data_IF_770028601738
#
_entry.id   IF_770028601738
#
_cell.length_a   1.000
_cell.length_b   1.000
_cell.length_c   1.000
_cell.angle_alpha   90.00
_cell.angle_beta   90.00
_cell.angle_gamma   90.00
#
_symmetry.space_group_name_H-M   'P 1'
#
loop_
_entity.id
_entity.type
_entity.pdbx_description
1 polymer ?
#
# COMPACT_ATOMS: atom_id res chain seq x y z
N UNK A 1 10.55 5.48 -28.49
CA UNK A 1 10.37 5.26 -27.07
C UNK A 1 9.15 5.29 -26.36
N UNK A 2 9.53 4.50 -25.47
CA UNK A 2 8.49 3.76 -25.17
C UNK A 2 6.99 4.35 -24.53
N UNK A 3 5.81 3.49 -24.98
CA UNK A 3 4.84 4.32 -24.51
C UNK A 3 4.01 3.63 -23.63
N UNK A 4 4.19 1.97 -23.12
CA UNK A 4 3.11 1.28 -22.22
C UNK A 4 4.10 0.39 -21.75
N UNK A 5 4.31 0.59 -20.06
CA UNK A 5 5.37 0.11 -19.30
C UNK A 5 4.52 -1.18 -18.66
N UNK A 6 4.80 -2.71 -18.65
CA UNK A 6 4.22 -3.28 -17.73
C UNK A 6 5.06 -3.38 -16.60
N UNK A 7 4.44 -3.61 -15.44
CA UNK A 7 5.50 -3.70 -13.94
C UNK A 7 4.98 -4.87 -13.33
N UNK A 8 5.79 -5.99 -13.23
CA UNK A 8 5.28 -6.68 -12.58
C UNK A 8 5.60 -6.65 -11.00
N UNK A 9 4.68 -6.96 -10.01
CA UNK A 9 4.72 -6.66 -8.47
C UNK A 9 4.08 -7.31 -7.62
N UNK A 10 4.81 -7.45 -6.44
CA UNK A 10 4.57 -8.20 -5.78
C UNK A 10 4.89 -7.57 -4.23
N UNK A 11 4.44 -8.16 -3.12
CA UNK A 11 4.66 -7.90 -1.50
C UNK A 11 5.76 -7.90 -0.63
N UNK A 12 6.87 -7.73 -1.51
CA UNK A 12 8.03 -7.71 -0.95
C UNK A 12 8.45 -5.85 -1.29
N UNK A 13 9.29 -5.57 -0.36
CA UNK A 13 9.83 -4.19 -0.33
C UNK A 13 10.88 -3.91 -1.54
N UNK A 14 11.15 -4.85 -2.27
CA UNK A 14 12.04 -4.48 -3.39
C UNK A 14 10.89 -4.15 -4.83
N UNK A 15 9.60 -4.69 -4.51
CA UNK A 15 8.63 -4.24 -5.74
C UNK A 15 8.19 -2.83 -5.07
N UNK A 16 8.15 -2.72 -3.63
CA UNK A 16 8.15 -1.16 -3.29
C UNK A 16 8.84 -0.08 -4.25
N UNK A 17 10.32 -0.47 -4.31
CA UNK A 17 11.41 0.54 -4.76
C UNK A 17 11.39 0.55 -6.51
N UNK A 18 10.76 -0.70 -6.90
CA UNK A 18 11.41 -1.10 -8.66
C UNK A 18 9.39 0.26 -9.01
N UNK A 19 8.95 0.01 -7.76
CA UNK A 19 7.00 0.66 -8.59
C UNK A 19 7.60 1.89 -8.42
N UNK A 20 8.21 2.67 -7.49
CA UNK A 20 8.73 4.27 -7.92
C UNK A 20 9.91 4.57 -8.96
N UNK A 21 10.47 3.81 -9.16
CA UNK A 21 11.48 3.85 -10.10
C UNK A 21 10.70 3.93 -11.58
N UNK A 22 9.78 2.58 -11.70
CA UNK A 22 9.00 2.91 -13.00
C UNK A 22 8.12 3.94 -12.53
N UNK A 23 7.71 4.50 -12.05
CA UNK A 23 6.97 5.64 -12.29
C UNK A 23 7.80 7.07 -12.50
N UNK A 24 8.88 7.32 -12.09
CA UNK A 24 9.81 7.85 -12.41
C UNK A 24 10.65 8.06 -13.64
N UNK A 25 10.55 6.94 -14.06
CA UNK A 25 10.52 6.64 -15.61
C UNK A 25 10.21 6.73 -16.68
N UNK A 26 8.60 6.39 -16.18
CA UNK A 26 7.37 6.39 -16.99
C UNK A 26 7.09 7.79 -17.26
N UNK A 27 7.19 8.60 -16.13
CA UNK A 27 6.81 10.11 -16.28
C UNK A 27 7.99 10.38 -16.94
N UNK A 28 9.54 10.41 -17.13
CA UNK A 28 10.43 10.70 -17.83
C UNK A 28 10.02 10.91 -19.40
N UNK A 29 9.47 9.77 -19.64
CA UNK A 29 9.08 9.35 -20.97
C UNK A 29 8.11 9.75 -21.32
N UNK A 30 6.98 9.88 -20.53
CA UNK A 30 5.57 10.24 -20.94
C UNK A 30 4.54 9.23 -21.48
N UNK A 31 5.16 7.70 -20.74
CA UNK A 31 4.43 6.57 -20.70
C UNK A 31 3.39 6.10 -19.61
N UNK A 32 2.67 5.47 -20.00
CA UNK A 32 1.35 4.87 -19.17
C UNK A 32 1.88 2.96 -18.46
N UNK A 33 1.49 3.37 -17.39
CA UNK A 33 1.66 1.97 -16.80
C UNK A 33 0.57 0.98 -16.12
N UNK A 34 0.75 -0.57 -16.26
CA UNK A 34 -0.26 -1.53 -16.12
C UNK A 34 0.73 -2.08 -14.83
N UNK A 35 0.31 -2.17 -13.83
CA UNK A 35 0.82 -3.10 -12.68
C UNK A 35 0.39 -4.42 -13.15
N UNK A 36 0.83 -5.17 -12.49
CA UNK A 36 0.03 -6.43 -12.24
C UNK A 36 1.25 -7.33 -11.46
N UNK A 37 -0.15 -8.42 -11.20
CA UNK A 37 0.45 -9.01 -10.08
C UNK A 37 -0.17 -10.87 -10.09
N UNK A 38 0.87 -11.46 -10.73
CA UNK A 38 0.91 -12.93 -10.95
C UNK A 38 -0.17 -13.62 -9.54
N UNK A 39 -1.01 -14.00 -9.41
CA UNK A 39 -1.40 -14.71 -8.59
C UNK A 39 -0.82 -16.11 -7.82
N UNK A 40 -0.56 -16.49 -7.10
CA UNK A 40 0.06 -17.90 -7.16
C UNK A 40 -1.01 -18.68 -7.20
N UNK A 41 -1.53 -19.95 -8.02
CA UNK A 41 -2.19 -20.77 -7.71
C UNK A 41 -1.73 -22.26 -6.68
N UNK A 42 -1.40 -21.73 -5.34
CA UNK A 42 -1.18 -22.14 -4.79
C UNK A 42 -1.82 -23.48 -3.82
N UNK A 43 -2.86 -24.42 -4.89
CA UNK A 43 -3.71 -25.19 -4.20
C UNK A 43 -2.79 -26.57 -3.88
N UNK A 44 -1.25 -26.37 -3.27
CA UNK A 44 -0.47 -27.81 -3.25
C UNK A 44 0.39 -27.40 -1.83
N UNK A 45 0.11 -26.14 -1.03
CA UNK A 45 1.33 -26.17 0.33
C UNK A 45 1.01 -25.59 1.41
N UNK A 46 0.92 -25.95 2.39
CA UNK A 46 0.46 -25.43 3.70
C UNK A 46 -0.59 -24.89 4.43
N UNK A 47 -0.92 -24.14 5.24
CA UNK A 47 -2.20 -24.05 5.96
C UNK A 47 -3.09 -23.55 4.62
N UNK A 48 -2.71 -23.06 3.60
CA UNK A 48 -3.61 -22.32 2.43
C UNK A 48 -4.27 -23.69 1.55
N UNK A 49 -3.57 -24.92 1.82
CA UNK A 49 -3.73 -26.11 1.28
C UNK A 49 -5.21 -26.51 1.76
N UNK A 50 -4.93 -26.42 3.27
CA UNK A 50 -5.61 -27.02 4.17
C UNK A 50 -7.14 -25.81 4.04
N UNK A 51 -7.23 -24.72 3.65
CA UNK A 51 -8.13 -23.70 3.45
C UNK A 51 -9.09 -24.12 1.47
N UNK A 52 -8.05 -24.17 1.07
CA UNK A 52 -8.23 -24.24 -0.10
C UNK A 52 -9.08 -25.78 -0.41
N UNK A 53 -8.98 -26.99 0.18
CA UNK A 53 -9.58 -28.07 0.29
C UNK A 53 -11.14 -27.91 0.99
N UNK A 54 -11.12 -27.22 2.16
CA UNK A 54 -12.57 -27.19 2.93
C UNK A 54 -13.21 -26.32 2.26
N UNK A 55 -12.81 -24.76 1.70
CA UNK A 55 -13.88 -24.15 1.22
C UNK A 55 -12.79 -22.90 0.14
N UNK A 56 -12.84 -23.79 -1.45
CA UNK A 56 -12.16 -23.39 -2.50
C UNK A 56 -12.80 -21.97 -2.35
N UNK A 57 -13.80 -21.58 -2.32
CA UNK A 57 -14.39 -19.72 -2.80
C UNK A 57 -14.03 -18.95 -2.06
N UNK A 58 -13.80 -19.07 -0.74
CA UNK A 58 -12.80 -18.56 -0.03
C UNK A 58 -11.32 -18.22 -0.09
N UNK A 59 -11.11 -19.27 -0.21
CA UNK A 59 -9.49 -19.20 -0.38
C UNK A 59 -9.07 -18.47 -1.85
N UNK A 60 -9.96 -18.72 -2.79
CA UNK A 60 -10.14 -18.07 -4.12
C UNK A 60 -10.41 -16.17 -3.46
N UNK A 61 -11.05 -15.78 -2.84
CA UNK A 61 -11.42 -14.80 -2.44
C UNK A 61 -10.39 -14.07 -1.74
N UNK A 62 -9.70 -14.50 -1.17
CA UNK A 62 -8.89 -14.15 -0.02
C UNK A 62 -7.48 -14.35 -0.99
N UNK A 63 -7.24 -14.74 -2.03
CA UNK A 63 -5.78 -14.92 -2.69
C UNK A 63 -5.94 -13.03 -3.42
N UNK A 64 -7.35 -13.25 -4.33
CA UNK A 64 -8.03 -11.86 -4.93
C UNK A 64 -7.68 -10.81 -4.60
N UNK A 65 -8.35 -10.79 -2.88
CA UNK A 65 -8.14 -9.45 -2.17
C UNK A 65 -6.66 -9.21 -1.93
N UNK A 66 -5.67 -9.89 -1.55
CA UNK A 66 -4.29 -9.69 -1.22
C UNK A 66 -3.42 -9.28 -2.87
N UNK A 67 -3.86 -9.63 -3.53
CA UNK A 67 -3.33 -9.26 -5.57
C UNK A 67 -3.81 -8.33 -5.30
N UNK A 68 -5.25 -7.42 -5.00
CA UNK A 68 -5.87 -6.36 -4.81
C UNK A 68 -5.21 -5.26 -4.25
N UNK A 69 -4.57 -5.84 -3.03
CA UNK A 69 -4.02 -5.07 -2.15
C UNK A 69 -2.72 -4.17 -2.44
N UNK A 70 -1.72 -5.60 -3.13
CA UNK A 70 -0.59 -4.98 -3.91
C UNK A 70 -0.37 -3.93 -4.79
N UNK A 71 -1.71 -4.35 -5.88
CA UNK A 71 -1.78 -3.53 -7.15
C UNK A 71 -2.40 -2.15 -6.65
N UNK A 72 -3.46 -1.79 -5.79
CA UNK A 72 -3.74 -0.65 -5.51
C UNK A 72 -2.89 0.19 -4.83
N UNK A 73 -1.44 -0.17 -3.91
CA UNK A 73 -0.74 0.37 -3.19
C UNK A 73 0.81 1.05 -4.80
N UNK A 74 0.71 -0.11 -5.83
CA UNK A 74 1.49 0.02 -7.01
C UNK A 74 0.64 1.50 -7.91
N UNK A 75 -1.06 1.46 -7.91
CA UNK A 75 -1.58 2.40 -8.54
C UNK A 75 -1.73 3.79 -7.87
N UNK A 76 -1.81 3.21 -6.54
CA UNK A 76 -1.72 4.95 -5.64
C UNK A 76 0.44 5.34 -5.91
N UNK A 77 1.06 4.89 -5.92
CA UNK A 77 2.52 5.45 -6.57
C UNK A 77 1.90 6.33 -7.68
N UNK A 78 1.98 5.65 -8.55
CA UNK A 78 1.24 6.31 -10.14
C UNK A 78 0.64 7.67 -9.76
N UNK A 79 -0.46 7.23 -9.21
CA UNK A 79 -1.20 8.46 -8.35
C UNK A 79 -0.96 9.79 -8.49
N UNK A 80 0.22 9.63 -7.42
CA UNK A 80 1.44 10.51 -6.07
C UNK A 80 2.33 10.88 -7.51
N UNK A 81 2.58 10.21 -8.42
CA UNK A 81 3.63 10.66 -9.52
C UNK A 81 2.66 11.08 -10.64
N UNK A 82 1.83 11.25 -10.56
CA UNK A 82 1.21 11.63 -11.95
C UNK A 82 0.98 11.15 -13.28
N UNK A 83 1.26 9.54 -12.58
CA UNK A 83 1.65 8.68 -14.08
C UNK A 83 0.10 7.93 -14.48
N UNK A 84 -0.68 8.13 -15.56
CA UNK A 84 -1.49 7.45 -16.02
C UNK A 84 -1.53 5.33 -15.77
N UNK A 85 -2.01 5.21 -14.87
CA UNK A 85 -2.24 3.69 -14.43
C UNK A 85 -3.08 2.64 -14.70
N UNK A 86 -2.94 1.67 -14.65
CA UNK A 86 -3.77 0.33 -14.56
C UNK A 86 -3.35 -0.97 -13.73
N UNK A 87 -4.40 -1.58 -13.36
CA UNK A 87 -3.86 -2.49 -12.12
C UNK A 87 -4.69 -4.42 -13.40
N UNK A 88 -3.81 -4.93 -13.09
CA UNK A 88 -4.19 -6.17 -13.98
C UNK A 88 -3.37 -7.48 -12.98
N UNK A 89 -4.33 -8.46 -12.50
CA UNK A 89 -3.90 -9.94 -11.80
C UNK A 89 -4.18 -11.01 -12.96
N UNK A 90 -3.36 -12.54 -13.12
CA UNK A 90 -4.32 -13.31 -13.49
C UNK A 90 -3.66 -14.48 -12.36
N UNK A 91 -4.58 -15.29 -12.03
CA UNK A 91 -4.22 -16.57 -11.20
C UNK A 91 -3.12 -17.58 -12.26
N UNK A 92 -2.52 -18.22 -12.32
CA UNK A 92 -1.22 -18.82 -12.29
C UNK A 92 0.14 -19.51 -11.65
N UNK A 93 0.33 -20.59 -11.78
CA UNK A 93 0.88 -21.83 -11.04
C UNK A 93 2.81 -21.14 -11.99
N UNK A 94 2.95 -20.36 -12.82
CA UNK A 94 3.76 -20.17 -14.14
C UNK A 94 3.96 -18.68 -14.12
N UNK A 95 4.14 -17.94 -13.13
CA UNK A 95 4.37 -16.41 -12.76
C UNK A 95 4.94 -15.19 -14.07
N UNK A 96 6.21 -16.05 -14.78
CA UNK A 96 6.57 -15.43 -15.74
C UNK A 96 5.73 -15.51 -16.91
N UNK A 97 4.99 -17.04 -17.45
CA UNK A 97 4.72 -16.96 -18.48
C UNK A 97 2.77 -16.06 -18.39
N UNK A 98 2.14 -15.56 -16.77
CA UNK A 98 1.66 -14.64 -17.19
C UNK A 98 2.16 -13.16 -16.90
N UNK A 99 3.27 -13.12 -16.73
CA UNK A 99 3.66 -11.53 -17.38
C UNK A 99 3.36 -11.59 -18.10
N UNK A 100 4.25 -12.37 -19.21
CA UNK A 100 4.44 -12.49 -20.77
C UNK A 100 3.05 -11.86 -21.48
N UNK A 101 2.27 -12.78 -21.13
CA UNK A 101 0.88 -12.94 -21.48
C UNK A 101 0.16 -11.55 -20.95
N UNK A 102 0.28 -11.00 -20.15
CA UNK A 102 -0.30 -9.32 -19.80
C UNK A 102 0.53 -8.91 -20.52
N UNK A 103 2.04 -8.42 -20.49
CA UNK A 103 2.24 -7.55 -21.60
C UNK A 103 1.77 -7.67 -22.55
N UNK A 104 1.96 -9.11 -23.60
CA UNK A 104 1.19 -9.20 -24.93
C UNK A 104 -0.22 -8.64 -24.75
N UNK A 105 -1.13 -9.05 -23.95
CA UNK A 105 -2.78 -8.38 -24.00
C UNK A 105 -2.75 -7.15 -23.60
N UNK A 106 -1.97 -6.68 -22.83
CA UNK A 106 -2.00 -5.21 -22.49
C UNK A 106 -1.84 -3.79 -23.96
N UNK A 107 -0.75 -5.11 -24.63
CA UNK A 107 -0.15 -4.12 -25.98
C UNK A 107 1.07 -3.18 -25.27
N UNK A 108 1.99 -3.81 -23.82
CA UNK A 108 2.69 -3.37 -23.32
C UNK A 108 3.67 -3.20 -24.48
N UNK A 109 4.84 -2.06 -24.74
CA UNK A 109 6.12 -2.50 -25.16
C UNK A 109 7.53 -2.39 -24.51
N UNK A 110 7.38 -2.03 -23.14
CA UNK A 110 8.63 -2.52 -22.29
C UNK A 110 8.02 -3.38 -21.04
N UNK A 111 8.62 -4.21 -20.71
CA UNK A 111 8.43 -4.38 -19.08
C UNK A 111 9.35 -4.03 -18.40
N UNK A 112 8.78 -3.35 -17.08
CA UNK A 112 10.08 -2.90 -16.24
C UNK A 112 10.17 -3.92 -14.75
N UNK A 113 11.04 -4.37 -14.00
CA UNK A 113 10.71 -5.36 -13.34
C UNK A 113 12.03 -5.33 -12.38
N UNK A 114 11.83 -5.60 -11.09
CA UNK A 114 13.11 -6.06 -10.01
C UNK A 114 13.45 -7.18 -10.78
N UNK A 115 14.96 -7.14 -9.88
CA UNK A 115 16.21 -7.93 -10.02
C UNK A 115 15.50 -9.02 -9.48
N UNK A 116 14.80 -9.35 -8.54
CA UNK A 116 14.21 -10.27 -7.86
C UNK A 116 12.48 -10.41 -6.99
N UNK A 117 12.06 -11.23 -6.52
CA UNK A 117 11.05 -11.25 -5.86
C UNK A 117 11.10 -11.75 -4.77
N UNK A 118 9.80 -11.86 -3.64
CA UNK A 118 10.03 -12.49 -3.05
C UNK A 118 10.61 -13.31 -2.13
N UNK A 119 11.11 -14.39 -3.08
CA UNK A 119 11.56 -15.55 -3.07
C UNK A 119 13.56 -15.14 -3.15
N UNK A 120 13.71 -14.08 -3.62
CA UNK A 120 15.09 -14.34 -3.69
C UNK A 120 16.22 -14.41 -3.13
N UNK A 121 16.33 -15.24 -2.08
CA UNK A 121 17.59 -15.68 -1.63
C UNK A 121 18.95 -14.74 -1.21
N UNK A 122 19.37 -13.91 -2.31
CA UNK A 122 20.11 -13.10 -2.37
C UNK A 122 19.78 -11.94 -3.01
N UNK A 123 20.72 -11.06 -2.41
CA UNK A 123 21.05 -9.52 -2.77
C UNK A 123 21.81 -9.51 -4.23
N UNK A 124 22.56 -10.69 -4.59
CA UNK A 124 23.84 -10.62 -5.64
C UNK A 124 22.88 -11.31 -6.91
N UNK A 125 21.69 -12.44 -6.66
CA UNK A 125 21.62 -13.31 -8.15
C UNK A 125 20.43 -13.16 -8.62
N UNK A 126 20.11 -12.85 -9.59
CA UNK A 126 18.96 -12.58 -10.48
C UNK A 126 18.08 -13.33 -10.54
N UNK A 127 16.64 -13.16 -9.83
CA UNK A 127 15.34 -14.17 -9.57
C UNK A 127 15.30 -14.56 -10.79
N UNK A 128 14.79 -16.10 -10.19
CA UNK A 128 14.35 -17.15 -11.48
C UNK A 128 13.24 -16.34 -11.89
N UNK A 129 12.24 -15.51 -11.85
CA UNK A 129 11.38 -15.44 -12.80
C UNK A 129 11.93 -14.07 -13.72
N UNK A 130 12.58 -13.51 -13.16
CA UNK A 130 13.01 -12.46 -13.50
C UNK A 130 14.08 -12.74 -15.00
N UNK A 131 14.92 -13.86 -14.61
CA UNK A 131 15.70 -14.77 -15.87
C UNK A 131 14.60 -15.26 -16.59
N UNK A 132 13.70 -16.06 -16.50
CA UNK A 132 12.76 -16.35 -17.84
C UNK A 132 11.85 -15.33 -18.60
N UNK A 133 11.41 -14.30 -17.71
CA UNK A 133 10.92 -12.98 -18.61
C UNK A 133 12.50 -12.82 -19.47
N UNK A 134 13.29 -12.78 -18.73
CA UNK A 134 14.43 -11.68 -19.90
C UNK A 134 14.68 -12.60 -20.79
N UNK A 135 14.62 -14.55 -21.04
CA UNK A 135 14.87 -15.52 -21.68
C UNK A 135 13.61 -14.98 -23.25
N UNK A 136 12.61 -15.30 -23.12
CA UNK A 136 11.49 -15.31 -23.37
C UNK A 136 10.41 -13.90 -23.96
N UNK A 137 10.53 -13.27 -23.59
CA UNK A 137 10.15 -11.82 -23.74
C UNK A 137 10.22 -11.34 -25.14
N UNK A 138 9.04 -10.55 -25.85
CA UNK A 138 8.88 -10.67 -27.21
C UNK A 138 9.14 -9.25 -27.19
N UNK A 139 8.94 -7.93 -25.87
CA UNK A 139 9.14 -6.80 -25.61
C UNK A 139 10.84 -7.07 -24.85
N UNK A 140 11.52 -5.71 -24.83
CA UNK A 140 12.21 -5.12 -24.16
C UNK A 140 12.06 -5.51 -22.97
N UNK A 141 13.12 -5.93 -22.13
CA UNK A 141 12.48 -5.99 -20.41
C UNK A 141 13.85 -4.77 -20.05
N UNK A 142 13.71 -4.14 -19.07
CA UNK A 142 14.75 -3.29 -18.30
C UNK A 142 14.63 -3.68 -16.80
N UNK A 143 15.42 -4.15 -15.97
CA UNK A 143 15.62 -4.60 -14.92
C UNK A 143 16.05 -3.81 -13.76
N UNK A 144 15.51 -3.56 -12.41
CA UNK A 144 15.78 -2.40 -11.66
C UNK A 144 16.39 -3.33 -10.70
N UNK A 145 18.13 -2.77 -10.68
CA UNK A 145 19.25 -3.16 -9.99
C UNK A 145 19.47 -2.31 -8.40
N UNK A 146 18.71 -1.49 -8.38
CA UNK A 146 19.30 -0.19 -7.52
C UNK A 146 19.52 -0.63 -5.90
N UNK A 147 18.61 -1.64 -5.48
CA UNK A 147 19.25 -2.14 -4.30
C UNK A 147 20.27 -2.97 -4.30
N UNK A 148 20.68 -3.91 -5.13
CA UNK A 148 21.83 -4.53 -5.12
C UNK A 148 23.24 -3.44 -4.84
N UNK A 149 23.36 -2.66 -5.47
CA UNK A 149 23.68 -1.50 -5.93
C UNK A 149 23.72 -0.17 -5.06
N UNK A 150 22.96 -0.43 -4.26
CA UNK A 150 22.91 1.12 -3.42
C UNK A 150 24.09 1.44 -2.65
N UNK A 151 24.60 2.69 -2.92
CA UNK A 151 25.58 3.02 -2.13
C UNK A 151 25.14 3.59 -1.12
N UNK A 152 23.90 3.37 -0.32
CA UNK A 152 23.22 3.85 0.62
C UNK A 152 22.29 2.80 0.75
N UNK A 153 22.20 1.61 1.46
CA UNK A 153 21.13 0.99 1.75
C UNK A 153 20.78 0.89 2.80
N UNK A 154 21.17 1.60 4.04
CA UNK A 154 20.15 1.82 4.88
C UNK A 154 18.98 3.15 4.50
N UNK A 155 19.70 4.12 3.69
CA UNK A 155 18.47 4.91 2.70
C UNK A 155 17.49 4.09 2.17
N UNK A 156 17.75 3.23 1.38
CA UNK A 156 16.75 2.19 0.57
C UNK A 156 16.22 1.99 1.49
N UNK A 157 16.49 1.17 2.30
CA UNK A 157 15.27 0.40 3.24
C UNK A 157 14.40 1.72 4.30
N UNK A 158 14.98 2.41 4.43
CA UNK A 158 14.11 3.48 5.35
C UNK A 158 12.79 3.82 4.53
N UNK A 159 13.50 4.31 3.06
CA UNK A 159 12.56 4.71 2.11
C UNK A 159 11.44 3.64 1.87
N UNK A 160 12.00 2.80 1.67
CA UNK A 160 11.04 1.53 1.36
C UNK A 160 9.94 1.12 2.10
N UNK A 161 10.34 1.20 3.29
CA UNK A 161 9.60 0.94 4.63
C UNK A 161 8.48 2.20 4.45
N UNK A 162 8.87 3.46 4.86
CA UNK A 162 7.98 5.04 4.61
C UNK A 162 7.19 4.72 3.32
N UNK A 163 7.53 4.77 2.38
CA UNK A 163 6.72 4.87 1.19
C UNK A 163 5.50 3.46 0.84
N UNK A 164 5.89 2.33 1.54
CA UNK A 164 5.05 1.24 2.18
C UNK A 164 3.80 1.27 2.87
N UNK A 165 3.95 1.97 4.25
CA UNK A 165 3.55 2.84 4.96
C UNK A 165 2.13 3.95 4.44
N UNK A 166 3.02 4.88 3.55
CA UNK A 166 2.06 5.97 2.99
C UNK A 166 1.54 5.32 1.80
N UNK A 167 1.62 4.20 1.21
CA UNK A 167 1.05 3.26 0.11
C UNK A 167 -0.09 2.53 0.78
N UNK A 168 -0.29 2.00 1.64
CA UNK A 168 -0.89 1.00 2.77
C UNK A 168 -2.48 2.14 3.10
N UNK A 169 -2.14 3.49 4.26
CA UNK A 169 -2.51 4.07 4.38
C UNK A 169 -3.44 4.99 3.05
N UNK A 170 -2.92 5.43 2.45
CA UNK A 170 -3.47 5.86 0.71
C UNK A 170 -4.75 4.84 0.20
N UNK A 171 -4.32 3.51 0.63
CA UNK A 171 -5.06 2.32 0.33
C UNK A 171 -6.62 2.33 0.79
N UNK A 172 -6.32 2.59 2.29
CA UNK A 172 -7.40 2.58 3.43
C UNK A 172 -8.01 3.95 2.94
N UNK A 173 -7.17 5.13 2.47
CA UNK A 173 -7.72 6.11 2.12
C UNK A 173 -9.12 6.23 1.16
N UNK A 174 -8.32 5.21 0.16
CA UNK A 174 -9.40 5.27 -1.12
C UNK A 174 -10.61 4.22 -0.81
N UNK A 175 -10.94 3.52 0.16
CA UNK A 175 -11.78 2.30 0.35
C UNK A 175 -12.93 3.12 0.70
N UNK A 176 -11.85 4.04 1.90
CA UNK A 176 -13.08 5.30 2.80
C UNK A 176 -13.96 5.82 1.83
N UNK A 177 -13.02 6.12 0.89
CA UNK A 177 -14.07 7.42 -0.17
C UNK A 177 -14.74 6.63 -1.41
N UNK A 178 -14.44 5.44 -1.75
CA UNK A 178 -15.12 4.17 -2.27
C UNK A 178 -16.68 4.17 -1.30
N UNK A 179 -16.87 3.69 -0.09
CA UNK A 179 -17.78 3.15 0.23
C UNK A 179 -18.46 4.63 0.47
N UNK A 180 -18.10 5.67 1.09
CA UNK A 180 -19.25 7.10 0.87
C UNK A 180 -19.31 7.59 -0.31
N UNK A 181 -18.89 7.48 -1.56
CA UNK A 181 -19.64 7.21 -2.50
C UNK A 181 -20.37 6.69 -3.05
N UNK A 182 -20.42 5.34 -2.33
CA UNK A 182 -22.24 4.47 -2.78
C UNK A 182 -22.85 4.69 -1.83
N UNK A 183 -22.74 4.95 -0.79
CA UNK A 183 -23.81 5.85 0.39
C UNK A 183 -24.20 7.23 -0.37
N UNK A 184 -23.31 7.74 -0.96
CA UNK A 184 -24.39 9.43 -1.19
C UNK A 184 -24.79 8.58 -2.37
N UNK A 185 -24.91 7.59 -3.49
CA UNK A 185 -25.58 7.19 -4.09
C UNK A 185 -27.37 6.72 -3.62
N UNK A 186 -27.42 6.50 -2.19
CA UNK A 186 -28.47 6.49 -1.86
C UNK A 186 -29.06 4.77 -1.67
N UNK A 187 -28.25 3.70 -1.71
CA UNK A 187 -28.54 2.64 -1.92
C UNK A 187 -28.02 1.47 -0.74
N UNK A 188 -27.10 1.86 -0.06
CA UNK A 188 -26.68 1.08 0.94
C UNK A 188 -26.84 1.35 1.95
N UNK A 189 -27.59 0.29 3.17
CA UNK A 189 -26.99 0.67 4.63
C UNK A 189 -25.96 0.59 5.04
N UNK A 190 -25.51 1.62 6.11
CA UNK A 190 -24.21 1.83 6.52
C UNK A 190 -23.56 0.81 7.15
N UNK A 191 -22.30 0.43 6.58
CA UNK A 191 -21.81 -1.04 7.82
C UNK A 191 -20.96 0.26 9.06
N UNK A 192 -21.46 -0.06 10.04
CA UNK A 192 -20.81 0.96 10.91
C UNK A 192 -19.54 0.32 11.46
N UNK A 193 -20.45 -0.75 11.91
CA UNK A 193 -18.68 -1.85 12.20
C UNK A 193 -17.55 -1.62 10.95
N UNK A 194 -17.81 -1.52 9.93
CA UNK A 194 -16.50 -1.17 8.96
C UNK A 194 -15.96 -0.12 9.30
N UNK A 195 -16.64 1.03 9.14
CA UNK A 195 -16.41 2.39 9.74
C UNK A 195 -15.89 2.63 10.75
N UNK A 196 -16.03 2.16 11.75
CA UNK A 196 -15.48 1.96 13.19
C UNK A 196 -14.05 1.55 13.10
N UNK A 197 -13.94 0.22 12.54
CA UNK A 197 -12.05 -0.44 11.87
C UNK A 197 -11.85 0.68 11.15
N UNK A 198 -12.36 1.18 10.39
CA UNK A 198 -11.57 2.04 9.29
C UNK A 198 -11.12 3.94 10.48
N UNK A 199 -11.83 4.24 11.75
CA UNK A 199 -11.22 5.26 12.61
C UNK A 199 -10.48 4.62 13.63
N UNK A 200 -10.18 3.46 13.88
CA UNK A 200 -9.73 2.73 14.64
C UNK A 200 -8.31 2.83 13.98
N UNK A 201 -8.17 2.22 12.78
CA UNK A 201 -7.05 2.22 12.23
C UNK A 201 -6.27 3.50 12.00
N UNK A 202 -6.78 4.59 11.86
CA UNK A 202 -6.30 6.24 11.56
C UNK A 202 -6.09 6.53 13.08
N UNK A 203 -6.60 6.32 13.79
CA UNK A 203 -5.81 6.67 15.57
C UNK A 203 -5.03 5.70 15.69
N UNK A 204 -4.84 4.24 15.23
CA UNK A 204 -3.47 3.54 15.61
C UNK A 204 -2.28 3.45 14.78
N UNK A 205 -2.73 3.83 13.59
CA UNK A 205 -1.33 3.98 12.78
C UNK A 205 -1.01 5.32 12.37
N UNK A 206 -1.47 6.37 11.35
CA UNK A 206 -0.98 7.62 11.05
C UNK A 206 -0.72 8.22 12.64
N UNK A 207 -1.56 8.63 13.34
CA UNK A 207 -1.49 9.03 14.61
C UNK A 207 -0.54 8.55 15.77
N UNK A 208 -0.44 7.25 16.00
CA UNK A 208 0.41 6.62 17.62
C UNK A 208 1.43 5.97 17.00
N UNK A 209 1.83 5.79 15.36
CA UNK A 209 3.08 4.91 15.16
C UNK A 209 3.48 5.56 14.16
N UNK A 210 3.08 6.09 12.69
CA UNK A 210 3.60 6.94 12.36
C UNK A 210 3.92 7.84 11.89
N UNK A 211 3.12 8.96 12.43
CA UNK A 211 3.78 10.20 12.71
C UNK A 211 4.74 10.59 13.88
N UNK A 212 4.64 9.67 14.98
CA UNK A 212 5.59 10.15 16.37
C UNK A 212 7.05 9.69 15.38
N UNK A 213 7.02 8.97 14.55
CA UNK A 213 8.41 8.39 13.92
C UNK A 213 8.91 8.84 12.78
N UNK A 214 7.98 9.45 12.15
CA UNK A 214 8.45 11.04 11.66
C UNK A 214 9.32 11.77 11.83
N UNK A 215 7.90 12.39 13.26
CA UNK A 215 9.01 14.07 13.97
C UNK A 215 10.04 13.41 14.32
N UNK A 216 9.70 12.49 15.80
CA UNK A 216 11.04 11.38 16.42
C UNK A 216 12.77 11.21 15.82
N UNK A 217 12.63 10.71 14.80
CA UNK A 217 13.55 10.29 14.02
C UNK A 217 14.07 11.20 12.46
N UNK A 218 13.00 10.80 11.19
CA UNK A 218 13.06 11.66 10.17
C UNK A 218 12.80 13.28 10.20
N UNK A 219 12.08 13.98 10.88
CA UNK A 219 11.95 15.17 10.74
C UNK A 219 13.78 15.91 11.61
N UNK A 220 13.56 15.33 12.59
CA UNK A 220 14.69 15.55 13.55
C UNK A 220 16.30 15.81 12.75
N UNK A 221 16.65 14.61 12.15
CA UNK A 221 17.48 14.53 11.60
C UNK A 221 17.72 15.49 10.71
N UNK A 222 16.70 16.10 9.72
CA UNK A 222 16.88 16.32 8.20
C UNK A 222 16.72 18.04 9.15
N UNK A 223 16.01 18.61 10.04
CA UNK A 223 16.44 19.48 10.77
C UNK A 223 17.90 20.14 11.21
N UNK A 224 18.42 19.11 11.86
CA UNK A 224 19.77 19.30 11.84
C UNK A 224 21.21 19.08 10.71
N UNK A 225 20.30 18.60 9.44
CA UNK A 225 20.67 19.10 8.27
C UNK A 225 20.99 19.74 7.21
N UNK A 226 19.46 20.50 7.35
CA UNK A 226 18.86 20.99 5.86
C UNK A 226 18.54 22.53 7.08
N UNK A 227 18.84 23.20 7.13
CA UNK A 227 17.79 24.69 7.00
C UNK A 227 17.07 25.23 6.09
N UNK A 228 17.00 24.58 4.87
CA UNK A 228 16.11 24.52 4.28
C UNK A 228 14.92 23.96 4.31
N UNK A 229 14.90 22.85 4.80
CA UNK A 229 14.04 21.93 5.38
C UNK A 229 12.48 22.59 6.57
N UNK A 230 13.36 23.38 6.85
CA UNK A 230 12.58 23.96 8.16
C UNK A 230 10.84 24.68 8.10
N UNK A 231 10.98 25.23 7.78
CA UNK A 231 9.60 26.16 7.15
C UNK A 231 8.81 24.92 6.84
N UNK A 232 8.79 23.68 6.03
CA UNK A 232 8.36 22.61 5.28
C UNK A 232 8.15 21.85 6.28
N UNK A 233 9.21 21.35 7.26
CA UNK A 233 9.04 20.22 8.43
C UNK A 233 8.29 20.98 9.75
N UNK A 234 8.37 22.25 9.64
CA UNK A 234 7.37 22.88 10.66
C UNK A 234 6.22 23.43 10.31
N UNK A 235 5.83 23.07 9.05
CA UNK A 235 3.85 22.72 8.72
C UNK A 235 3.28 21.20 8.42
N UNK A 236 4.70 20.35 8.22
CA UNK A 236 4.56 19.36 8.78
C UNK A 236 3.79 18.72 10.07
N UNK A 237 4.85 19.20 11.12
CA UNK A 237 4.41 19.25 12.60
C UNK A 237 3.23 19.68 13.18
N UNK A 238 2.79 21.01 11.83
CA UNK A 238 1.16 21.19 12.67
C UNK A 238 0.20 20.54 12.15
N UNK A 239 0.44 19.89 10.34
CA UNK A 239 -0.39 19.15 10.06
C UNK A 239 -0.67 17.83 11.01
N UNK A 240 0.40 16.92 11.46
CA UNK A 240 0.34 16.28 12.75
C UNK A 240 -0.74 16.40 13.69
N UNK A 241 -0.51 17.76 14.40
CA UNK A 241 -1.65 17.98 15.16
C UNK A 241 -2.95 18.10 14.80
N UNK A 242 -3.19 19.03 13.70
CA UNK A 242 -4.52 18.84 13.19
C UNK A 242 -4.92 17.71 12.53
N UNK A 243 -4.23 16.97 12.24
CA UNK A 243 -5.39 15.13 12.23
C UNK A 243 -5.51 14.82 13.34
N UNK A 244 -4.88 14.79 14.34
CA UNK A 244 -5.79 14.02 15.12
C UNK A 244 -7.02 14.87 15.54
N UNK A 245 -7.36 16.28 15.56
CA UNK A 245 -8.65 17.22 15.45
C UNK A 245 -9.41 16.17 15.03
N UNK A 246 -8.92 16.34 13.42
CA UNK A 246 -9.81 16.33 12.07
C UNK A 246 -10.47 14.37 12.52
N UNK A 247 -9.82 13.69 13.01
CA UNK A 247 -9.73 12.18 13.24
C UNK A 247 -11.02 12.36 14.44
N UNK A 248 -10.76 13.29 15.71
CA UNK A 248 -12.27 13.46 16.36
C UNK A 248 -13.16 13.82 16.04
N UNK A 249 -13.05 14.42 15.10
CA UNK A 249 -14.74 15.24 14.23
C UNK A 249 -15.01 13.95 13.78
N UNK A 250 -14.24 12.74 12.95
CA UNK A 250 -15.07 11.86 12.48
C UNK A 250 -15.48 10.70 13.40
N UNK A 251 -14.76 10.44 14.18
CA UNK A 251 -15.53 9.62 15.32
C UNK A 251 -16.67 10.28 16.10
N UNK A 252 -16.60 11.70 16.29
CA UNK A 252 -18.29 12.08 16.43
C UNK A 252 -19.43 12.29 15.98
N UNK A 253 -18.67 12.54 14.19
CA UNK A 253 -20.01 12.57 13.37
C UNK A 253 -20.34 10.95 13.31
N UNK A 254 -19.50 9.83 13.18
CA UNK A 254 -20.18 8.32 13.16
C UNK A 254 -21.11 8.44 14.37
N UNK A 255 -20.20 8.71 15.37
CA UNK A 255 -21.30 8.58 16.82
C UNK A 255 -22.47 9.45 16.64
N UNK A 256 -23.15 10.68 15.62
CA UNK A 256 -24.01 11.01 15.77
C UNK A 256 -24.78 10.48 15.06
N UNK A 257 -24.08 9.74 13.61
CA UNK A 257 -25.29 9.66 12.99
C UNK A 257 -25.55 8.01 13.64
N UNK A 258 -24.93 7.36 13.89
CA UNK A 258 -25.28 5.85 14.33
C UNK A 258 -26.26 6.10 15.99
N UNK A 259 -25.99 7.15 16.44
CA UNK A 259 -27.48 7.41 17.79
C UNK A 259 -29.03 7.97 16.81
N UNK A 260 -28.88 7.99 15.49
CA UNK A 260 -30.55 8.51 14.91
C UNK A 260 -30.49 9.51 14.06
N UNK A 261 -29.77 10.94 14.30
CA UNK A 261 -30.59 11.59 13.58
C UNK A 261 -30.26 11.76 11.70
N UNK A 262 -31.16 12.18 10.98
CA UNK A 262 -31.10 12.30 9.18
C UNK A 262 -30.07 12.95 8.73
N UNK A 263 -29.54 13.60 9.45
CA UNK A 263 -27.89 14.66 8.96
C UNK A 263 -26.61 14.31 9.41
N UNK A 264 -26.84 13.07 9.92
CA UNK A 264 -25.72 12.01 10.21
C UNK A 264 -25.12 11.76 9.13
N UNK A 265 -25.48 11.06 8.39
CA UNK A 265 -24.80 10.64 6.73
C UNK A 265 -24.19 12.10 6.03
N UNK A 266 -24.77 13.48 5.73
CA UNK A 266 -23.89 14.70 5.35
C UNK A 266 -22.95 14.76 5.97
N UNK A 267 -22.92 14.81 7.68
CA UNK A 267 -21.70 15.46 8.44
C UNK A 267 -20.75 14.82 8.13
N UNK A 268 -21.04 13.05 8.54
CA UNK A 268 -19.93 12.20 8.35
C UNK A 268 -19.35 12.30 6.89
N UNK A 269 -20.11 12.54 5.68
CA UNK A 269 -19.24 12.32 4.27
C UNK A 269 -18.62 14.10 4.38
N UNK A 270 -18.73 15.08 5.02
CA UNK A 270 -18.17 15.93 5.49
C UNK A 270 -17.20 16.47 5.55
N UNK A 271 -16.98 15.64 7.01
CA UNK A 271 -15.90 15.33 7.52
C UNK A 271 -14.62 14.43 7.16
N UNK A 272 -15.53 13.31 6.27
CA UNK A 272 -14.32 12.88 5.48
C UNK A 272 -14.03 13.13 4.41
N UNK A 273 -14.05 14.28 3.61
CA UNK A 273 -13.81 14.68 2.36
C UNK A 273 -12.80 15.33 3.38
N UNK A 274 -13.41 16.49 3.86
CA UNK A 274 -12.15 17.25 4.78
C UNK A 274 -11.25 16.53 5.21
N UNK A 275 -11.45 15.16 5.65
CA UNK A 275 -10.12 14.48 6.16
C UNK A 275 -9.10 14.15 4.98
N UNK A 276 -9.92 13.45 4.13
CA UNK A 276 -9.71 12.71 2.74
C UNK A 276 -8.29 13.74 2.15
N UNK A 277 -9.10 14.88 1.57
CA UNK A 277 -8.30 16.21 1.21
C UNK A 277 -7.36 16.85 2.36
N UNK A 278 -6.67 16.81 3.10
CA UNK A 278 -6.01 16.77 4.13
C UNK A 278 -4.69 15.99 3.87
N UNK A 279 -5.00 14.54 3.93
CA UNK A 279 -3.76 13.88 4.19
C UNK A 279 -3.38 13.32 3.21
N UNK A 280 -4.29 13.74 1.35
CA UNK A 280 -3.96 13.32 0.40
C UNK A 280 -2.55 14.79 0.16
N UNK A 281 -2.59 15.74 0.57
CA UNK A 281 -2.03 16.92 0.54
C UNK A 281 -0.77 17.13 1.50
N UNK A 282 -1.13 16.31 2.20
CA UNK A 282 0.12 16.02 3.18
C UNK A 282 1.01 15.23 2.80
N UNK A 283 0.30 14.00 2.70
CA UNK A 283 1.74 12.55 2.23
C UNK A 283 2.21 13.10 0.70
N UNK A 284 1.60 14.25 -0.08
CA UNK A 284 1.83 14.37 -1.06
C UNK A 284 3.24 15.28 -0.72
N UNK A 285 3.21 16.45 -0.22
CA UNK A 285 4.44 17.10 0.76
C UNK A 285 5.03 16.18 0.83
N UNK A 286 5.30 15.36 1.81
CA UNK A 286 6.55 14.52 2.25
C UNK A 286 6.77 14.05 1.30
N UNK A 287 6.39 12.90 0.17
CA UNK A 287 6.94 12.23 -1.02
C UNK A 287 7.79 12.95 -2.21
N UNK A 288 6.84 14.30 -2.00
CA UNK A 288 7.47 15.23 -3.43
C UNK A 288 8.19 16.41 -3.06
N UNK A 289 8.54 16.61 -1.40
CA UNK A 289 9.59 17.56 -0.52
C UNK A 289 10.25 17.16 0.11
N UNK A 290 9.89 16.80 1.06
CA UNK A 290 10.38 16.36 2.29
C UNK A 290 11.68 14.88 1.73
N UNK A 291 11.29 14.28 1.48
CA UNK A 291 11.82 12.85 1.41
C UNK A 291 13.01 13.34 0.13
N UNK A 292 12.74 13.90 -1.10
CA UNK A 292 13.92 14.36 -1.94
C UNK A 292 14.86 15.34 -0.95
N UNK A 293 14.79 16.20 0.14
CA UNK A 293 15.39 16.90 0.98
C UNK A 293 16.35 16.02 1.82
N UNK A 294 15.62 14.90 2.30
CA UNK A 294 16.04 14.04 3.22
C UNK A 294 17.13 13.34 2.47
N UNK A 295 17.14 12.95 1.33
CA UNK A 295 17.63 12.04 0.44
C UNK A 295 18.95 12.47 0.39
N UNK A 296 19.03 13.86 -0.29
CA UNK A 296 20.25 14.94 -0.29
C UNK A 296 20.79 15.38 1.02
N UNK A 297 20.21 15.85 1.92
CA UNK A 297 21.16 16.12 3.44
C UNK A 297 21.32 15.13 4.17
N UNK A 298 20.76 14.22 4.58
CA UNK A 298 21.13 13.14 5.82
C UNK A 298 22.27 12.40 5.26
N UNK A 299 23.07 11.74 5.84
CA UNK A 299 24.20 10.82 5.97
C UNK A 299 23.82 9.60 5.98
N UNK A 300 24.53 8.22 5.76
CA UNK A 300 23.63 7.09 5.87
C UNK A 300 24.02 6.54 7.43
N UNK A 301 24.55 7.00 7.87
CA UNK A 301 24.20 6.71 9.84
C UNK A 301 22.88 7.27 10.25
N UNK A 302 22.59 8.39 9.74
CA UNK A 302 21.66 9.39 9.74
C UNK A 302 19.92 8.34 9.56
N UNK A 303 20.65 7.76 8.43
CA UNK A 303 19.40 6.79 7.77
C UNK A 303 19.47 5.34 8.39
N UNK A 304 20.56 5.08 8.91
CA UNK A 304 20.59 3.64 9.89
C UNK A 304 19.33 3.81 10.83
N UNK A 305 19.50 5.16 11.39
CA UNK A 305 18.26 5.45 12.87
C UNK A 305 17.93 5.56 12.25
N UNK A 306 17.12 6.05 11.21
CA UNK A 306 15.36 5.98 10.48
C UNK A 306 14.90 4.93 10.53
N UNK A 307 16.13 3.71 9.92
CA UNK A 307 15.46 2.47 9.38
C UNK A 307 15.54 1.58 10.27
N UNK A 308 15.95 1.84 11.73
CA UNK A 308 16.02 0.98 12.84
C UNK A 308 14.43 1.00 13.27
N UNK A 309 14.58 2.69 13.68
CA UNK A 309 13.14 3.25 14.28
C UNK A 309 11.87 2.86 13.58
N UNK A 310 12.04 2.82 11.81
CA UNK A 310 10.67 2.55 10.97
C UNK A 310 10.96 1.10 10.80
N UNK A 311 11.45 -0.07 11.37
CA UNK A 311 11.36 -1.28 11.19
C UNK A 311 11.22 -2.08 12.37
N UNK A 312 11.22 -1.47 13.41
CA UNK A 312 10.67 -1.64 14.94
C UNK A 312 9.78 -1.88 14.99
N UNK A 313 8.43 -1.29 14.69
CA UNK A 313 7.06 -1.36 14.64
C UNK A 313 6.90 -2.22 13.36
N UNK A 314 6.04 -3.54 13.48
CA UNK A 314 5.61 -4.43 12.45
C UNK A 314 4.23 -3.67 12.37
N UNK A 315 3.86 -3.85 11.14
CA UNK A 315 2.72 -2.98 10.47
C UNK A 315 1.43 -3.45 11.46
N UNK A 316 0.99 -3.27 11.46
CA UNK A 316 -0.37 -3.03 12.37
C UNK A 316 -1.27 -4.22 11.54
N UNK A 317 -1.47 -4.27 10.49
CA UNK A 317 -1.69 -5.68 9.28
C UNK A 317 -1.45 -6.92 10.25
N UNK A 318 -0.66 -6.56 10.65
CA UNK A 318 0.01 -8.45 11.01
C UNK A 318 0.79 -8.53 12.54
N UNK A 319 0.49 -7.44 13.49
CA UNK A 319 0.61 -7.16 14.64
C UNK A 319 -0.50 -8.47 15.40
N UNK A 320 0.34 -9.89 16.19
CA UNK A 320 -0.05 -11.08 15.84
C UNK A 320 -0.80 -10.84 17.41
N UNK A 321 -0.76 -9.62 18.16
CA UNK A 321 -1.39 -9.32 19.75
C UNK A 321 -2.42 -8.63 19.66
N UNK A 322 -3.02 -8.00 18.39
CA UNK A 322 -4.35 -7.29 17.99
C UNK A 322 -5.29 -8.31 17.73
N UNK A 323 -6.70 -7.84 18.42
CA UNK A 323 -7.83 -8.70 18.11
C UNK A 323 -7.97 -8.90 16.93
N UNK A 324 -8.57 -10.35 16.84
CA UNK A 324 -8.97 -10.91 15.43
C UNK A 324 -9.93 -10.42 14.08
N UNK A 325 -11.10 -9.64 14.97
CA UNK A 325 -11.69 -8.37 14.63
C UNK A 325 -11.23 -7.40 13.81
N UNK A 326 -10.47 -6.63 14.47
CA UNK A 326 -9.72 -5.72 13.92
C UNK A 326 -8.99 -6.38 12.76
N UNK A 327 -7.98 -7.25 12.78
CA UNK A 327 -7.16 -7.61 11.93
C UNK A 327 -8.28 -8.00 10.53
N UNK A 328 -8.81 -8.46 10.57
CA UNK A 328 -10.36 -9.48 10.08
C UNK A 328 -10.63 -7.83 9.26
N UNK A 329 -10.87 -6.96 9.63
CA UNK A 329 -11.31 -5.43 9.18
C UNK A 329 -10.40 -5.32 8.43
N UNK A 330 -9.40 -4.53 9.22
CA UNK A 330 -8.63 -4.44 8.29
C UNK A 330 -8.44 -5.16 6.68
N UNK A 331 -8.17 -6.49 6.84
CA UNK A 331 -8.61 -6.89 5.54
C UNK A 331 -9.31 -7.01 4.94
N UNK A 332 -10.57 -6.59 5.62
CA UNK A 332 -11.52 -6.56 4.26
C UNK A 332 -11.36 -4.73 3.56
N UNK A 333 -10.92 -4.03 4.79
CA UNK A 333 -10.70 -2.68 3.96
C UNK A 333 -9.35 -2.89 2.68
N UNK A 334 -8.38 -3.49 3.06
CA UNK A 334 -7.33 -3.36 1.77
C UNK A 334 -7.96 -4.26 1.08
N UNK A 335 -8.68 -5.77 0.76
CA UNK A 335 -9.03 -6.19 -0.36
C UNK A 335 -10.14 -5.82 -0.72
N UNK A 336 -10.93 -4.80 -0.14
CA UNK A 336 -12.17 -4.34 -0.75
C UNK A 336 -13.52 -5.24 -1.14
N UNK A 337 -13.08 -6.50 -0.52
CA UNK A 337 -14.27 -7.39 0.24
C UNK A 337 -15.13 -7.22 0.53
N UNK A 338 -16.97 -7.70 0.60
CA UNK A 338 -17.52 -7.56 1.78
C UNK A 338 -17.70 -9.09 2.59
N UNK A 339 -18.60 -8.38 3.84
CA UNK A 339 -18.12 -9.60 4.97
C UNK A 339 -18.27 -11.04 4.40
N UNK A 340 -17.61 -12.12 4.99
CA UNK A 340 -17.68 -13.35 5.06
C UNK A 340 -18.99 -13.77 6.07
N UNK A 341 -19.92 -13.95 5.39
CA UNK A 341 -21.08 -14.31 5.80
C UNK A 341 -20.67 -15.87 7.10
N UNK A 342 -20.61 -15.26 8.62
CA UNK A 342 -20.08 -16.13 9.53
C UNK A 342 -21.81 -17.14 9.11
N UNK A 343 -21.44 -17.95 8.44
CA UNK A 343 -22.29 -19.35 8.74
C UNK A 343 -21.23 -20.81 9.63
N UNK A 344 -21.58 -20.13 11.21
CA UNK A 344 -21.73 -21.38 11.77
C UNK A 344 -20.29 -22.03 12.02
N UNK A 345 -19.42 -21.31 13.03
CA UNK A 345 -18.82 -22.36 14.15
C UNK A 345 -19.08 -22.14 15.61
N UNK A 346 -20.70 -22.77 15.48
CA UNK A 346 -21.25 -23.38 16.52
C UNK A 346 -21.93 -24.72 16.18
N UNK A 347 -21.63 -25.55 15.96
CA UNK A 347 -21.62 -26.76 16.38
C UNK A 347 -20.95 -28.24 16.11
N UNK A 348 -19.86 -27.77 17.06
CA UNK A 348 -19.55 -29.70 17.37
C UNK A 348 -19.28 -29.47 18.63
N UNK A 349 -20.07 -29.67 19.54
CA UNK A 349 -20.17 -30.18 20.73
C UNK A 349 -21.71 -31.27 20.92
N UNK A 350 -21.76 -32.34 20.76
CA UNK A 350 -22.51 -34.15 21.20
C UNK A 350 -22.60 -34.99 20.17
N UNK A 351 -21.53 -35.57 20.29
CA UNK A 351 -21.96 -37.05 20.71
C UNK A 351 -20.57 -38.11 21.08
#
# INVERSE_FOLDING_TARGET
MYKHILVPVDDSILSVHTVSHAVEFARSVGARLTFFHAVADYAGSGDGALMHVIDPAVFRAHMVGRARAVLQKAELAARIGQVPSAARHLVSDRPYEAILQAAKTQGCDLVFMASHGRQGLSRLMIGSQTLKVLAEASVPVLVDTSESRAARPAMTRALGIIQDEHRTLGVVLHQLQALLQEMSRGGAVPDFPLLRTFLTYLQEFPLRLHHPKEDGYLFRLLKQRSAEAEPLLAKLERQHQEESDRVSRLVAALDAWEAGPATGVARFANESRDYLEFVWNHLALEEREVLPLAMAALEERDWEEVADAFGENGDPRFDPTRDEHFREGIWRLLSGLPETGNESVHSLSAA
#
